data_IF_598514732265
#
_entry.id   IF_598514732265
#
_cell.length_a   1.000
_cell.length_b   1.000
_cell.length_c   1.000
_cell.angle_alpha   90.00
_cell.angle_beta   90.00
_cell.angle_gamma   90.00
#
_symmetry.space_group_name_H-M   'P 1'
#
loop_
_entity.id
_entity.type
_entity.pdbx_description
1 polymer ?
#
# COMPACT_ATOMS: atom_id res chain seq x y z
N UNK A 1 -57.45 -9.27 -10.41
CA UNK A 1 -56.55 -10.33 -9.55
C UNK A 1 -56.53 -11.02 -8.63
N UNK A 2 -56.54 -12.23 -8.97
CA UNK A 2 -56.15 -13.21 -7.86
C UNK A 2 -55.89 -13.82 -7.16
N UNK A 3 -55.95 -13.48 -5.87
CA UNK A 3 -55.55 -13.72 -4.33
C UNK A 3 -53.70 -14.53 -4.43
N UNK A 4 -54.13 -15.68 -5.59
CA UNK A 4 -52.87 -16.48 -5.69
C UNK A 4 -51.38 -15.65 -6.69
N UNK A 5 -52.14 -14.64 -7.41
CA UNK A 5 -51.12 -13.69 -8.48
C UNK A 5 -50.40 -12.90 -7.03
N UNK A 6 -51.20 -12.43 -6.21
CA UNK A 6 -50.43 -11.37 -4.80
C UNK A 6 -49.53 -12.44 -3.94
N UNK A 7 -50.36 -14.00 -3.73
CA UNK A 7 -48.89 -14.26 -3.25
C UNK A 7 -47.83 -14.94 -3.84
N UNK A 8 -47.79 -14.98 -5.13
CA UNK A 8 -46.51 -15.57 -5.96
C UNK A 8 -45.97 -14.44 -5.91
N UNK A 9 -46.49 -12.87 -6.41
CA UNK A 9 -45.55 -11.76 -6.08
C UNK A 9 -44.65 -11.44 -4.89
N UNK A 10 -45.26 -11.63 -3.14
CA UNK A 10 -45.08 -11.47 -2.19
C UNK A 10 -43.66 -12.88 -2.17
N UNK A 11 -44.06 -13.97 -2.42
CA UNK A 11 -43.01 -14.79 -2.51
C UNK A 11 -41.20 -14.58 -2.98
N UNK A 12 -41.97 -14.55 -4.25
CA UNK A 12 -40.49 -13.45 -4.93
C UNK A 12 -39.97 -12.81 -4.30
N UNK A 13 -40.91 -11.48 -4.14
CA UNK A 13 -40.18 -10.33 -3.43
C UNK A 13 -39.21 -10.50 -2.16
N UNK A 14 -39.53 -11.84 -1.10
CA UNK A 14 -39.12 -12.15 -0.12
C UNK A 14 -37.63 -13.21 -0.34
N UNK A 15 -37.92 -13.70 -1.76
CA UNK A 15 -37.25 -14.52 -2.22
C UNK A 15 -36.14 -13.27 -2.70
N UNK A 16 -36.31 -12.28 -3.13
CA UNK A 16 -35.33 -11.53 -3.49
C UNK A 16 -34.34 -10.64 -2.37
N UNK A 17 -35.16 -10.30 -1.67
CA UNK A 17 -34.93 -9.46 -0.74
C UNK A 17 -33.79 -10.65 0.78
N UNK A 18 -34.34 -11.98 0.42
CA UNK A 18 -33.42 -12.96 1.12
C UNK A 18 -31.78 -13.23 0.41
N UNK A 19 -32.21 -13.68 -0.81
CA UNK A 19 -31.10 -13.17 -1.86
C UNK A 19 -30.05 -12.28 -1.60
N UNK A 20 -30.63 -10.56 -1.64
CA UNK A 20 -29.90 -9.54 -1.41
C UNK A 20 -28.89 -10.18 -0.24
N UNK A 21 -30.28 -10.13 0.47
CA UNK A 21 -29.21 -10.40 1.98
C UNK A 21 -28.13 -11.55 2.66
N UNK A 22 -27.83 -12.24 1.54
CA UNK A 22 -27.36 -13.46 1.91
C UNK A 22 -26.32 -12.85 1.08
N UNK A 23 -26.19 -12.31 -0.26
CA UNK A 23 -25.26 -12.12 -1.24
C UNK A 23 -24.92 -10.46 -0.69
N UNK A 24 -25.12 -9.69 0.21
CA UNK A 24 -24.83 -8.81 0.97
C UNK A 24 -23.68 -9.05 2.29
N UNK A 25 -24.27 -10.30 3.06
CA UNK A 25 -23.54 -10.97 3.77
C UNK A 25 -21.77 -11.64 3.30
N UNK A 26 -22.37 -11.84 2.07
CA UNK A 26 -21.08 -12.61 1.06
C UNK A 26 -20.05 -11.51 0.88
N UNK A 27 -20.51 -10.20 1.22
CA UNK A 27 -19.41 -9.22 0.79
C UNK A 27 -18.80 -9.99 2.27
N UNK A 28 -17.24 -10.28 2.34
CA UNK A 28 -16.82 -10.96 3.09
C UNK A 28 -15.77 -9.39 3.96
N UNK A 29 -16.59 -9.10 4.74
CA UNK A 29 -15.55 -8.56 6.38
C UNK A 29 -14.48 -9.36 6.34
N UNK A 30 -13.52 -9.39 5.53
CA UNK A 30 -12.50 -9.95 5.88
C UNK A 30 -11.56 -8.44 6.70
N UNK A 31 -12.65 -8.59 8.09
CA UNK A 31 -11.64 -8.12 9.22
C UNK A 31 -10.33 -8.54 9.14
N UNK A 32 -9.22 -7.70 8.06
CA UNK A 32 -7.96 -8.12 8.90
C UNK A 32 -7.75 -8.31 10.00
N UNK A 33 -6.98 -9.46 10.24
CA UNK A 33 -6.94 -9.51 11.91
C UNK A 33 -5.84 -8.85 12.35
N UNK A 34 -6.06 -8.30 12.91
CA UNK A 34 -5.09 -6.43 13.15
C UNK A 34 -3.65 -6.88 14.58
N UNK A 35 -3.25 -8.02 14.38
CA UNK A 35 -2.21 -8.24 14.97
C UNK A 35 -0.76 -7.63 14.60
N UNK A 36 -1.22 -6.95 13.63
CA UNK A 36 0.33 -6.32 12.78
C UNK A 36 1.35 -5.93 13.64
N UNK A 37 2.21 -6.29 13.98
CA UNK A 37 3.28 -6.19 14.15
C UNK A 37 4.66 -5.45 13.78
N UNK A 38 5.58 -4.71 14.33
CA UNK A 38 6.59 -4.12 13.33
C UNK A 38 7.40 -5.11 13.04
N UNK A 39 7.83 -6.28 13.33
CA UNK A 39 8.22 -7.29 12.94
C UNK A 39 7.94 -8.28 12.32
N UNK A 40 7.17 -8.14 11.48
CA UNK A 40 6.69 -9.28 10.39
C UNK A 40 5.75 -8.32 9.63
N UNK A 41 5.81 -9.39 8.25
CA UNK A 41 5.35 -9.24 6.96
C UNK A 41 3.88 -9.88 7.38
N UNK A 42 2.86 -9.04 7.19
CA UNK A 42 1.16 -8.92 7.06
C UNK A 42 0.92 -9.44 5.95
N UNK A 43 -0.43 -10.15 6.19
CA UNK A 43 -1.15 -10.40 4.69
C UNK A 43 -1.34 -8.73 3.88
N UNK A 44 -1.26 -8.49 2.64
CA UNK A 44 -1.72 -7.95 2.12
C UNK A 44 -0.34 -6.41 1.22
N UNK A 45 0.54 -7.01 2.75
CA UNK A 45 1.64 -6.28 2.58
C UNK A 45 2.88 -6.21 1.22
N UNK A 46 3.39 -5.16 0.33
CA UNK A 46 4.05 -5.25 -0.26
C UNK A 46 5.47 -5.53 0.06
N UNK A 47 6.60 -6.72 -0.57
CA UNK A 47 7.56 -6.86 0.21
C UNK A 47 8.50 -7.34 -1.21
N UNK A 48 9.75 -7.15 -0.72
CA UNK A 48 10.61 -7.84 -1.44
C UNK A 48 11.60 -8.65 -0.70
N UNK A 49 11.59 -9.75 -0.87
CA UNK A 49 12.44 -11.42 -0.41
C UNK A 49 11.33 -12.19 0.06
N UNK A 50 12.12 -13.18 1.36
CA UNK A 50 11.49 -14.07 1.64
C UNK A 50 10.44 -13.60 2.53
N UNK A 51 9.55 -14.63 2.95
CA UNK A 51 8.65 -14.12 4.19
C UNK A 51 8.43 -14.02 4.91
N UNK A 52 9.24 -15.20 5.26
CA UNK A 52 9.72 -15.91 6.37
C UNK A 52 11.34 -15.41 6.46
N UNK A 53 11.82 -14.36 6.26
CA UNK A 53 12.88 -13.83 6.57
C UNK A 53 13.20 -13.63 8.13
N UNK A 54 14.66 -13.46 8.14
CA UNK A 54 15.29 -13.01 9.71
C UNK A 54 15.59 -11.90 9.80
N UNK A 55 15.70 -11.14 9.20
CA UNK A 55 15.44 -9.84 8.88
C UNK A 55 14.57 -8.89 8.09
N UNK A 56 13.52 -8.26 8.89
CA UNK A 56 12.38 -7.82 8.02
C UNK A 56 12.86 -6.09 8.10
N UNK A 57 12.91 -5.35 7.33
CA UNK A 57 13.11 -4.24 7.01
C UNK A 57 11.91 -3.51 6.34
N UNK A 58 11.37 -2.67 7.81
CA UNK A 58 9.51 -1.98 7.27
C UNK A 58 9.76 -0.32 7.12
N UNK A 59 9.23 -0.15 5.85
CA UNK A 59 9.37 1.61 5.95
C UNK A 59 7.73 1.85 5.89
N UNK A 60 7.26 2.94 6.40
CA UNK A 60 6.23 3.62 6.73
C UNK A 60 6.96 4.79 5.09
N UNK A 61 5.81 5.46 4.38
CA UNK A 61 6.62 5.90 3.41
C UNK A 61 5.02 6.91 3.22
N UNK A 62 5.30 8.09 2.04
CA UNK A 62 4.66 8.72 1.78
C UNK A 62 5.05 9.47 0.79
N UNK A 63 4.50 9.03 -0.67
CA UNK A 63 5.36 9.54 -1.65
C UNK A 63 5.32 10.87 -2.37
N UNK A 64 4.28 11.56 -1.84
CA UNK A 64 4.43 13.11 -1.46
C UNK A 64 5.83 13.72 -0.57
N UNK A 65 6.38 12.94 0.38
CA UNK A 65 7.47 13.55 0.88
C UNK A 65 8.46 13.56 0.21
N UNK A 66 9.07 15.07 0.70
CA UNK A 66 10.65 15.06 -0.22
C UNK A 66 11.63 13.85 0.07
N UNK A 67 11.45 14.11 1.74
CA UNK A 67 12.78 13.09 2.71
C UNK A 67 12.42 11.40 2.14
N UNK A 68 11.21 11.39 2.05
CA UNK A 68 10.91 9.44 1.34
C UNK A 68 11.59 9.50 -0.10
N UNK A 69 11.23 10.37 -1.09
CA UNK A 69 11.63 11.04 -2.13
C UNK A 69 13.52 10.71 -2.30
N UNK A 70 14.03 11.79 -1.33
CA UNK A 70 15.79 11.38 -1.33
C UNK A 70 15.93 9.85 -0.63
N UNK A 71 15.52 9.07 0.21
CA UNK A 71 15.65 7.87 0.29
C UNK A 71 15.33 6.92 -0.84
N UNK A 72 14.60 7.27 -1.74
CA UNK A 72 14.33 6.11 -2.60
C UNK A 72 15.54 5.42 -3.45
N UNK A 73 16.34 6.26 -3.91
CA UNK A 73 17.99 5.55 -4.33
C UNK A 73 18.40 4.54 -3.52
N UNK A 74 18.60 4.81 -2.11
CA UNK A 74 18.96 3.78 -1.19
C UNK A 74 17.96 2.63 -0.95
N UNK A 75 16.78 2.63 -0.98
CA UNK A 75 15.81 1.68 -1.12
C UNK A 75 15.59 0.80 -2.07
N UNK A 76 15.82 1.83 -3.39
CA UNK A 76 15.87 0.71 -4.43
C UNK A 76 16.98 -0.01 -4.22
N UNK A 77 18.44 0.65 -3.85
CA UNK A 77 19.48 -0.22 -3.79
C UNK A 77 19.53 -1.22 -2.64
N UNK A 78 18.98 -1.02 -1.79
CA UNK A 78 18.83 -1.96 -0.49
C UNK A 78 17.82 -2.99 -1.15
N UNK A 79 16.74 -2.67 -1.62
CA UNK A 79 15.48 -4.29 -2.38
C UNK A 79 16.42 -4.76 -3.39
N UNK A 80 17.32 -4.19 -4.21
CA UNK A 80 18.35 -4.78 -5.39
C UNK A 80 19.26 -5.67 -4.71
N UNK A 81 19.98 -5.43 -3.65
CA UNK A 81 20.51 -6.04 -3.12
C UNK A 81 20.19 -7.09 -1.27
N UNK A 82 18.82 -7.28 -1.66
CA UNK A 82 18.49 -8.49 -0.58
C UNK A 82 18.85 -9.81 -0.85
N UNK A 83 19.12 -10.41 0.08
CA UNK A 83 19.79 -11.84 0.18
C UNK A 83 18.48 -12.71 0.89
N UNK A 84 18.86 -13.99 0.64
CA UNK A 84 17.74 -14.87 1.24
C UNK A 84 17.69 -14.82 2.80
N UNK A 85 17.63 -14.10 3.35
CA UNK A 85 17.27 -13.81 5.10
C UNK A 85 16.96 -12.39 5.22
N UNK A 86 16.80 -11.67 4.02
CA UNK A 86 16.52 -9.87 4.57
C UNK A 86 14.91 -10.04 3.51
N UNK A 87 14.24 -9.34 4.16
CA UNK A 87 12.90 -8.88 3.37
C UNK A 87 12.97 -7.41 3.71
N UNK A 88 12.05 -6.33 2.74
CA UNK A 88 12.03 -5.10 2.94
C UNK A 88 10.37 -5.34 2.25
N UNK A 89 9.39 -3.93 3.47
CA UNK A 89 8.44 -4.14 3.37
C UNK A 89 7.65 -2.48 2.96
N UNK A 90 7.00 -2.00 2.30
CA UNK A 90 6.97 -0.53 2.10
C UNK A 90 5.02 -0.75 2.68
N UNK A 91 4.83 0.13 3.50
CA UNK A 91 4.03 0.27 3.65
C UNK A 91 2.96 1.78 4.29
N UNK A 92 2.09 2.27 3.28
CA UNK A 92 1.74 3.51 3.12
C UNK A 92 1.18 4.47 3.97
N UNK A 93 1.56 5.65 4.64
CA UNK A 93 1.42 6.50 5.14
C UNK A 93 1.52 8.15 5.26
N UNK A 94 0.62 7.94 3.70
CA UNK A 94 0.41 9.65 3.89
C UNK A 94 -0.26 10.39 4.58
N UNK A 95 0.60 11.71 4.55
CA UNK A 95 0.62 12.94 5.66
C UNK A 95 -0.63 13.82 4.84
N UNK A 96 -1.73 13.59 4.85
CA UNK A 96 -2.89 14.26 3.64
C UNK A 96 -2.84 15.57 4.63
N UNK A 97 -2.22 16.30 5.46
CA UNK A 97 -2.75 17.41 6.38
C UNK A 97 -1.71 19.04 6.04
N UNK A 98 -0.57 17.60 5.12
CA UNK A 98 0.52 18.67 4.66
C UNK A 98 0.63 18.45 3.00
N UNK A 99 0.21 17.13 2.58
CA UNK A 99 0.72 16.56 1.45
C UNK A 99 -1.15 16.00 0.70
N UNK A 100 -1.10 16.98 -0.19
CA UNK A 100 -2.72 17.38 -0.75
C UNK A 100 -3.03 16.26 -1.79
N UNK A 101 -1.71 15.37 -2.59
CA UNK A 101 -1.98 14.42 -3.55
C UNK A 101 -1.35 12.92 -2.88
N UNK A 102 -0.61 13.25 -1.85
CA UNK A 102 -0.14 11.69 -0.60
C UNK A 102 -1.21 10.60 -1.30
N UNK A 103 -2.67 10.61 -0.45
CA UNK A 103 -3.57 9.50 -0.40
C UNK A 103 -3.70 9.25 -2.27
N UNK A 104 -3.60 10.03 -3.06
CA UNK A 104 -4.21 9.90 -4.53
C UNK A 104 -3.14 9.06 -4.95
N UNK A 105 -1.34 9.74 -4.85
CA UNK A 105 -0.18 8.87 -5.04
C UNK A 105 -0.23 7.27 -4.64
N UNK A 106 -1.03 7.24 -3.05
CA UNK A 106 -1.20 5.73 -2.65
C UNK A 106 -1.94 4.68 -3.14
N UNK A 107 -2.69 5.75 -4.00
CA UNK A 107 -4.17 4.68 -4.26
C UNK A 107 -3.38 4.03 -5.67
N UNK A 108 -2.68 5.33 -6.13
CA UNK A 108 -2.21 4.48 -7.87
C UNK A 108 -0.91 3.47 -7.48
N UNK A 109 -0.22 3.34 -6.67
CA UNK A 109 0.35 2.42 -6.45
C UNK A 109 0.23 0.80 -5.92
N UNK A 110 -1.29 1.15 -5.25
CA UNK A 110 -2.05 0.02 -5.03
C UNK A 110 -2.85 -0.42 -5.80
N UNK A 111 -3.47 0.53 -7.17
CA UNK A 111 -4.31 -0.32 -7.83
C UNK A 111 -3.32 -1.05 -8.97
N UNK A 112 -2.30 -0.55 -9.36
CA UNK A 112 -0.95 -0.96 -10.03
C UNK A 112 -0.53 -1.94 -8.87
N UNK A 113 -0.77 -2.58 -7.90
CA UNK A 113 -0.53 -3.84 -7.05
C UNK A 113 -1.89 -5.19 -7.70
N UNK A 114 -2.92 -4.51 -8.10
CA UNK A 114 -3.91 -5.58 -8.76
C UNK A 114 -3.62 -6.48 -9.97
N UNK A 115 -2.61 -5.29 -10.65
CA UNK A 115 -2.18 -6.03 -11.47
C UNK A 115 -0.47 -6.44 -11.75
N UNK A 116 -0.10 -6.59 -10.51
CA UNK A 116 1.15 -6.39 -9.97
C UNK A 116 2.52 -5.53 -10.16
N UNK A 117 2.06 -4.81 -10.43
CA UNK A 117 3.23 -3.72 -11.28
C UNK A 117 3.17 -2.78 -9.63
N UNK A 118 3.27 -3.02 -8.69
CA UNK A 118 3.37 -2.55 -7.70
C UNK A 118 4.94 -1.96 -7.55
N UNK A 119 5.18 -2.42 -7.00
CA UNK A 119 7.04 -1.34 -7.30
C UNK A 119 7.56 -0.95 -8.69
N UNK A 120 6.81 -0.90 -9.70
CA UNK A 120 7.38 -0.60 -10.79
C UNK A 120 6.88 1.39 -10.64
N UNK A 121 5.42 1.04 -10.27
CA UNK A 121 4.74 2.15 -9.86
C UNK A 121 5.19 3.03 -9.02
N UNK A 122 5.59 2.17 -8.07
CA UNK A 122 6.22 2.81 -6.80
C UNK A 122 7.43 3.96 -7.20
N UNK A 123 8.28 3.16 -7.85
CA UNK A 123 9.84 3.78 -8.61
C UNK A 123 9.34 4.74 -9.44
N UNK A 124 8.36 4.86 -10.41
CA UNK A 124 7.68 6.19 -11.28
C UNK A 124 7.58 7.22 -10.24
N UNK A 125 6.45 6.98 -9.41
CA UNK A 125 6.17 7.62 -8.93
C UNK A 125 6.52 8.75 -7.76
N UNK A 126 7.51 8.11 -7.38
CA UNK A 126 8.73 8.75 -6.64
C UNK A 126 9.76 10.12 -7.19
N UNK A 127 10.28 8.95 -8.89
CA UNK A 127 10.97 9.36 -9.77
C UNK A 127 10.37 10.62 -10.19
N UNK A 128 9.36 10.32 -10.46
CA UNK A 128 8.18 11.61 -11.39
C UNK A 128 7.30 13.05 -10.17
N UNK A 129 7.81 12.94 -9.05
CA UNK A 129 7.12 13.28 -7.64
C UNK A 129 6.94 14.72 -8.31
N UNK A 130 7.55 15.69 -8.71
CA UNK A 130 7.64 16.67 -9.51
C UNK A 130 5.96 17.07 -10.52
N UNK A 131 5.53 16.13 -11.25
CA UNK A 131 5.02 15.76 -11.85
C UNK A 131 3.75 16.09 -11.86
N UNK A 132 3.25 15.61 -10.45
CA UNK A 132 2.04 15.08 -10.28
C UNK A 132 2.07 15.45 -8.51
N UNK A 133 2.80 16.13 -7.93
CA UNK A 133 2.93 16.47 -6.50
C UNK A 133 1.40 17.80 -6.56
N UNK A 134 1.85 18.93 -7.46
CA UNK A 134 1.22 20.40 -7.19
C UNK A 134 0.05 20.19 -8.48
N UNK A 135 -0.38 18.89 -8.81
CA UNK A 135 -1.40 18.84 -9.60
C UNK A 135 -2.98 19.17 -8.85
N UNK A 136 -3.60 19.59 -9.74
CA UNK A 136 -5.16 19.60 -9.17
C UNK A 136 -6.24 17.88 -9.54
N UNK A 137 -5.28 17.69 -10.65
CA UNK A 137 -5.85 16.07 -10.85
C UNK A 137 -4.76 14.83 -11.10
N UNK A 138 -4.05 14.42 -10.54
CA UNK A 138 -3.07 13.68 -10.37
C UNK A 138 -3.71 12.40 -10.46
N UNK A 139 -4.79 11.91 -10.70
CA UNK A 139 -5.02 10.38 -11.26
C UNK A 139 -4.89 10.00 -12.88
N UNK A 140 -4.84 11.11 -13.36
CA UNK A 140 -4.85 11.44 -15.11
C UNK A 140 -3.45 10.98 -15.56
N UNK A 141 -2.65 12.16 -14.15
CA UNK A 141 -0.78 11.42 -14.10
C UNK A 141 -0.68 10.39 -14.11
N UNK A 142 -0.91 9.51 -12.87
CA UNK A 142 -1.25 8.18 -12.57
C UNK A 142 -1.78 6.91 -13.42
N UNK A 143 -2.71 7.84 -14.42
CA UNK A 143 -3.45 6.75 -15.55
C UNK A 143 -1.94 6.96 -16.77
N UNK A 144 -1.45 7.71 -16.71
CA UNK A 144 -0.29 7.91 -17.91
C UNK A 144 0.82 7.21 -17.62
N UNK A 145 1.22 6.90 -15.94
CA UNK A 145 1.90 6.07 -15.30
C UNK A 145 1.71 4.40 -15.62
N UNK A 146 0.63 3.99 -15.57
CA UNK A 146 -0.27 2.74 -15.89
C UNK A 146 -0.05 2.41 -17.13
N UNK A 147 -0.27 3.27 -17.89
CA UNK A 147 -0.08 3.03 -19.66
C UNK A 147 1.10 2.86 -20.09
N UNK A 148 2.28 3.60 -19.49
CA UNK A 148 3.16 3.58 -19.51
C UNK A 148 4.26 1.95 -18.88
N UNK A 149 3.47 1.43 -17.55
CA UNK A 149 3.92 0.17 -17.12
C UNK A 149 3.10 -0.52 -18.33
N UNK A 150 2.28 -0.57 -19.26
CA UNK A 150 1.51 -1.99 -20.21
C UNK A 150 0.45 -2.43 -19.52
N UNK A 151 -0.08 -1.60 -17.77
CA UNK A 151 -1.11 -1.95 -17.30
C UNK A 151 -2.74 -1.65 -18.50
N UNK A 152 -3.23 -2.39 -18.29
CA UNK A 152 -4.95 -2.03 -18.09
C UNK A 152 -5.48 -1.01 -17.91
N UNK A 153 -5.19 0.26 -18.50
CA UNK A 153 -6.09 1.39 -18.02
C UNK A 153 -7.23 1.56 -17.25
N UNK A 154 -8.00 0.75 -17.84
CA UNK A 154 -9.83 0.61 -17.54
C UNK A 154 -9.68 0.24 -16.19
N UNK A 155 -9.11 -1.14 -16.03
CA UNK A 155 -9.21 -1.75 -14.76
C UNK A 155 -8.62 -0.51 -13.87
N UNK A 156 -7.12 -0.01 -14.52
CA UNK A 156 -6.59 0.74 -13.00
C UNK A 156 -7.71 1.58 -13.02
N UNK A 157 -8.31 2.39 -13.67
CA UNK A 157 -8.96 3.66 -13.06
C UNK A 157 -9.99 3.09 -12.37
N UNK A 158 -10.45 2.12 -12.53
CA UNK A 158 -11.74 1.11 -11.61
C UNK A 158 -11.50 0.64 -10.47
N UNK A 159 -10.01 0.20 -10.20
CA UNK A 159 -9.13 -0.34 -9.02
C UNK A 159 -8.58 1.16 -8.22
N UNK A 160 -8.20 1.89 -8.93
CA UNK A 160 -8.02 2.98 -8.39
C UNK A 160 -8.99 4.17 -7.42
N UNK A 161 -10.33 3.79 -7.94
CA UNK A 161 -11.37 4.13 -7.05
C UNK A 161 -12.11 3.18 -6.44
N UNK A 162 -11.38 2.14 -6.05
CA UNK A 162 -11.86 0.69 -5.46
C UNK A 162 -11.69 0.95 -3.60
N UNK A 163 -12.80 0.77 -3.21
CA UNK A 163 -12.45 1.16 -1.79
C UNK A 163 -11.44 -0.43 -1.32
N UNK A 164 -11.19 -1.71 -2.01
CA UNK A 164 -9.80 -1.82 -1.78
C UNK A 164 -8.67 -1.70 -1.60
N UNK A 165 -8.63 -0.93 -2.44
CA UNK A 165 -7.60 0.47 -2.46
C UNK A 165 -6.80 1.15 -1.03
N UNK A 166 -8.32 1.94 -1.18
CA UNK A 166 -8.40 2.90 -0.08
C UNK A 166 -8.53 1.91 1.73
N UNK A 167 -8.83 0.92 1.66
CA UNK A 167 -9.02 0.05 2.69
C UNK A 167 -7.65 -0.31 3.25
N UNK A 168 -6.71 -1.04 1.80
CA UNK A 168 -5.47 -0.79 2.58
C UNK A 168 -4.38 -0.07 2.85
N UNK A 169 -4.85 1.49 2.26
CA UNK A 169 -3.77 2.51 2.24
C UNK A 169 -4.15 3.08 4.17
N UNK A 170 -5.42 2.81 4.26
CA UNK A 170 -6.28 3.13 5.98
C UNK A 170 -5.45 1.93 6.94
N UNK A 171 -5.86 0.92 6.20
CA UNK A 171 -4.77 -0.35 7.26
C UNK A 171 -2.95 -0.24 7.44
N UNK A 172 -2.40 0.70 6.52
CA UNK A 172 -1.41 0.91 6.85
C UNK A 172 -1.19 2.11 7.37
N UNK A 173 -2.05 2.90 7.55
CA UNK A 173 -2.04 3.78 8.43
C UNK A 173 -3.35 3.87 9.74
N UNK A 174 -3.28 2.69 10.11
CA UNK A 174 -3.37 2.40 11.41
C UNK A 174 -2.26 1.25 12.27
N UNK A 175 -1.41 0.76 11.30
CA UNK A 175 -0.33 0.06 11.75
C UNK A 175 0.58 1.50 12.00
N UNK A 176 0.88 2.17 11.58
CA UNK A 176 1.61 3.25 11.38
C UNK A 176 1.47 4.37 12.69
N UNK A 177 -0.26 4.25 13.45
CA UNK A 177 -0.35 4.99 14.39
C UNK A 177 -0.28 4.25 15.23
N UNK A 178 -0.06 2.60 15.18
CA UNK A 178 0.14 2.08 16.64
C UNK A 178 1.13 1.74 16.64
N UNK A 179 2.03 2.21 15.93
CA UNK A 179 3.84 1.98 15.93
C UNK A 179 4.31 2.90 16.61
N UNK A 180 3.60 4.45 16.94
CA UNK A 180 3.79 5.77 17.42
C UNK A 180 4.63 6.08 15.47
N UNK A 181 4.27 6.20 14.88
CA UNK A 181 4.97 6.75 13.49
C UNK A 181 4.56 7.94 13.32
N UNK A 182 5.40 9.16 13.52
CA UNK A 182 4.92 10.33 14.08
C UNK A 182 5.35 11.39 12.35
N UNK A 183 6.57 10.93 11.36
CA UNK A 183 6.47 11.29 10.27
C UNK A 183 6.83 10.07 9.20
N UNK A 184 7.37 10.88 8.14
CA UNK A 184 8.02 9.79 6.80
C UNK A 184 9.48 10.22 6.57
N UNK A 185 9.63 9.69 6.31
CA UNK A 185 10.10 7.91 5.84
C UNK A 185 10.46 7.36 7.87
N UNK A 186 9.51 6.59 8.16
CA UNK A 186 10.09 6.27 9.14
C UNK A 186 10.65 4.42 8.83
N UNK A 187 11.69 4.09 9.15
CA UNK A 187 12.02 2.16 9.56
C UNK A 187 12.33 1.86 10.56
N UNK A 188 11.56 0.26 10.33
CA UNK A 188 12.13 -0.15 11.60
C UNK A 188 12.98 -1.40 10.91
N UNK A 189 13.44 -2.10 11.75
CA UNK A 189 14.42 -3.06 11.39
C UNK A 189 14.34 -4.33 12.67
N UNK A 190 13.63 -5.32 12.47
CA UNK A 190 12.74 -6.36 13.37
C UNK A 190 12.71 -5.75 14.24
N UNK A 191 11.70 -4.83 14.34
CA UNK A 191 10.89 -3.63 15.32
C UNK A 191 11.56 -2.45 15.84
N UNK A 192 12.59 -2.35 15.75
CA UNK A 192 13.41 -1.48 16.34
C UNK A 192 13.46 -0.31 15.59
N UNK A 193 13.39 0.61 15.83
CA UNK A 193 13.24 1.75 14.82
C UNK A 193 14.78 2.86 14.70
N UNK A 194 14.58 2.68 13.76
CA UNK A 194 16.19 3.28 12.79
C UNK A 194 16.41 4.79 12.80
N UNK A 195 16.54 5.31 13.97
CA UNK A 195 17.20 6.63 14.41
C UNK A 195 18.53 7.05 13.57
N UNK A 196 18.23 8.53 13.05
CA UNK A 196 19.93 9.32 12.78
C UNK A 196 19.79 8.53 11.79
N UNK A 197 19.31 7.68 10.54
CA UNK A 197 20.23 7.04 9.39
C UNK A 197 20.12 8.57 8.27
N UNK A 198 20.51 8.64 7.32
CA UNK A 198 21.09 9.48 6.43
C UNK A 198 20.95 8.98 5.00
N UNK A 199 20.44 9.54 3.97
CA UNK A 199 20.38 8.70 2.77
C UNK A 199 21.50 9.68 2.21
N UNK A 200 22.31 10.61 2.25
CA UNK A 200 23.28 11.28 1.81
C UNK A 200 24.49 10.61 1.66
N UNK A 201 24.82 9.75 2.89
CA UNK A 201 25.91 8.95 2.74
C UNK A 201 26.44 8.10 1.65
N UNK A 202 27.74 7.98 1.70
CA UNK A 202 28.19 6.96 0.68
C UNK A 202 27.81 5.79 1.24
N UNK A 203 27.44 4.79 2.30
CA UNK A 203 26.89 3.68 2.86
C UNK A 203 25.71 3.68 2.66
N UNK A 204 25.09 2.73 2.21
CA UNK A 204 23.55 2.23 2.61
C UNK A 204 23.08 2.26 4.07
N UNK A 205 22.14 3.07 5.11
CA UNK A 205 21.92 2.57 6.10
C UNK A 205 21.18 1.54 6.49
N UNK A 206 19.89 1.10 5.95
CA UNK A 206 19.54 -0.23 5.96
C UNK A 206 20.26 -1.38 5.54
N UNK A 207 21.29 -0.92 4.59
CA UNK A 207 22.16 -2.74 4.30
C UNK A 207 22.83 -2.56 5.83
N UNK A 208 23.68 -1.36 6.36
CA UNK A 208 24.59 -1.85 7.36
C UNK A 208 23.51 -2.37 8.59
N UNK A 209 22.55 -1.66 8.71
CA UNK A 209 21.64 -1.78 10.14
C UNK A 209 21.10 -3.40 10.04
N UNK A 210 21.08 -3.63 8.53
CA UNK A 210 20.90 -5.40 8.58
C UNK A 210 22.05 -6.08 9.25
N UNK A 211 23.36 -5.88 8.47
CA UNK A 211 24.24 -6.29 8.46
C UNK A 211 25.19 -6.41 10.15
N UNK A 212 24.47 -5.38 10.91
CA UNK A 212 24.82 -5.38 11.91
C UNK A 212 23.59 -6.52 13.04
N UNK A 213 22.82 -6.76 12.57
CA UNK A 213 22.04 -8.12 13.09
C UNK A 213 22.10 -9.34 12.57
N UNK A 214 22.72 -9.70 11.65
CA UNK A 214 23.21 -11.16 10.87
C UNK A 214 24.49 -11.11 11.61
N UNK A 215 25.41 -10.40 12.66
CA UNK A 215 26.69 -10.94 13.54
C UNK A 215 26.17 -11.69 14.46
#
# INVERSE_FOLDING_TARGET
>A
MSKTFWAIVTILIIGLIIFLFINSKNKSNSSLNFNGDVNSIQEGDHYVGPKDAKVIVIEYGDYQCPSCKSWESKVEEFRAGIDSQTAFVFRNFPITTTHKNAFAAARAAEAAALQNKYWEMNSVIYKSQSDWDNSDNPQDVFAGYAKQLSLDTQKFNQDYEGSQVSDKINFDRDLATKHKVEGTPTFFVNGVKLEGANPTGQDNPLSKAVKDLQK
#
